data_IF_707647969134
#
_entry.id   IF_707647969134
#
_cell.length_a   1.000
_cell.length_b   1.000
_cell.length_c   1.000
_cell.angle_alpha   90.00
_cell.angle_beta   90.00
_cell.angle_gamma   90.00
#
_symmetry.space_group_name_H-M   'P 1'
#
loop_
_entity.id
_entity.type
_entity.pdbx_description
1 polymer ?
#
# COMPACT_ATOMS: atom_id res chain seq x y z
N UNK A 1 -6.08 18.23 24.03
CA UNK A 1 -5.60 19.37 22.56
C UNK A 1 -4.49 20.55 23.49
N UNK A 2 -3.52 20.91 23.09
CA UNK A 2 -2.61 21.73 23.99
C UNK A 2 -3.17 23.41 23.64
N UNK A 3 -3.89 23.96 24.76
CA UNK A 3 -4.02 25.34 24.56
C UNK A 3 -2.85 25.84 23.53
N UNK A 4 -3.12 26.80 22.85
CA UNK A 4 -2.38 27.82 21.74
C UNK A 4 -1.77 26.86 20.98
N UNK A 5 -1.44 25.55 20.71
CA UNK A 5 -1.04 24.95 19.57
C UNK A 5 -1.29 25.40 18.24
N UNK A 6 -0.05 26.00 17.57
CA UNK A 6 -0.05 26.39 16.10
C UNK A 6 0.53 25.67 15.12
N UNK A 7 0.67 25.44 13.73
CA UNK A 7 0.95 24.80 13.23
C UNK A 7 2.33 24.26 12.94
N UNK A 8 3.00 25.47 13.24
CA UNK A 8 4.44 25.77 13.82
C UNK A 8 5.02 24.92 15.14
N UNK A 9 4.59 25.06 16.06
CA UNK A 9 4.52 24.13 17.63
C UNK A 9 4.72 23.08 17.03
N UNK A 10 3.21 22.27 16.00
CA UNK A 10 3.06 20.77 15.76
C UNK A 10 4.27 20.22 15.14
N UNK A 11 4.64 21.24 13.90
CA UNK A 11 5.94 20.80 13.55
C UNK A 11 7.65 20.99 14.04
N UNK A 12 7.73 21.70 14.98
CA UNK A 12 8.77 21.94 15.67
C UNK A 12 8.69 20.19 17.08
N UNK A 13 7.43 20.13 17.14
CA UNK A 13 7.35 18.79 18.51
C UNK A 13 7.94 17.75 17.13
N UNK A 14 7.20 17.38 16.01
CA UNK A 14 7.81 16.45 15.19
C UNK A 14 9.11 15.87 14.95
N UNK A 15 9.45 17.99 14.99
CA UNK A 15 11.24 17.57 14.49
C UNK A 15 11.69 16.92 15.73
N UNK A 16 11.39 17.75 16.88
CA UNK A 16 11.91 17.11 18.50
C UNK A 16 11.62 15.59 18.54
N UNK A 17 10.45 14.96 18.47
CA UNK A 17 9.83 13.53 18.51
C UNK A 17 10.74 12.83 17.60
N UNK A 18 10.53 12.94 16.20
CA UNK A 18 11.38 11.88 15.13
C UNK A 18 12.45 12.02 14.92
N UNK A 19 13.20 13.03 15.31
CA UNK A 19 14.74 13.70 15.06
C UNK A 19 15.89 12.41 14.37
N UNK A 20 15.85 10.78 15.01
CA UNK A 20 16.46 9.92 14.83
C UNK A 20 15.78 9.24 13.79
N UNK A 21 14.53 9.09 13.26
CA UNK A 21 14.02 8.23 12.84
C UNK A 21 14.18 8.17 11.28
N UNK A 22 15.14 7.16 10.36
CA UNK A 22 15.20 7.14 9.37
C UNK A 22 14.49 7.67 8.15
N UNK A 23 13.17 7.62 8.45
CA UNK A 23 11.98 7.93 7.53
C UNK A 23 11.56 9.47 7.85
N UNK A 24 11.96 9.82 8.57
CA UNK A 24 11.83 11.24 8.86
C UNK A 24 12.66 12.30 8.53
N UNK A 25 12.28 12.94 7.65
CA UNK A 25 13.34 14.28 7.17
C UNK A 25 12.63 16.00 7.83
N UNK A 26 13.88 16.20 8.10
CA UNK A 26 13.34 17.40 8.25
C UNK A 26 13.70 18.69 7.43
N UNK A 27 13.47 19.78 6.74
CA UNK A 27 13.23 20.09 5.36
C UNK A 27 14.62 21.14 5.42
N UNK A 28 15.31 21.78 4.77
CA UNK A 28 16.55 22.55 5.00
C UNK A 28 15.31 24.12 5.35
N UNK A 29 14.83 23.89 3.46
CA UNK A 29 14.50 25.82 3.63
C UNK A 29 12.91 26.12 4.94
N UNK A 30 11.85 24.74 5.00
CA UNK A 30 10.95 25.22 5.51
C UNK A 30 11.08 25.19 7.15
N UNK A 31 10.29 25.93 7.61
CA UNK A 31 10.53 25.55 9.14
C UNK A 31 9.29 24.96 9.11
N UNK A 32 8.45 24.77 8.91
CA UNK A 32 7.02 24.47 8.98
C UNK A 32 6.22 22.81 8.60
N UNK A 33 7.40 22.26 7.19
CA UNK A 33 7.11 21.51 6.61
C UNK A 33 7.88 20.76 7.11
N UNK A 34 7.48 18.89 6.93
CA UNK A 34 8.32 17.96 7.23
C UNK A 34 8.10 16.83 6.05
N UNK A 35 8.89 15.78 6.13
CA UNK A 35 8.97 14.87 5.35
C UNK A 35 8.93 13.85 5.36
N UNK A 36 8.20 12.77 4.95
CA UNK A 36 7.96 11.38 5.44
C UNK A 36 8.32 10.83 3.93
N UNK A 37 9.53 9.59 4.49
CA UNK A 37 10.02 8.96 3.21
C UNK A 37 8.81 7.65 3.37
N UNK A 38 8.13 7.28 2.18
CA UNK A 38 7.25 6.56 2.32
C UNK A 38 7.75 5.18 1.24
N UNK A 39 7.26 4.27 1.20
CA UNK A 39 7.13 2.77 -0.12
C UNK A 39 7.74 3.80 -1.67
N UNK A 40 6.90 4.63 -1.56
CA UNK A 40 6.69 5.17 -3.07
C UNK A 40 7.59 6.47 -3.34
N UNK A 41 8.19 6.94 -2.25
CA UNK A 41 9.83 7.98 -2.41
C UNK A 41 8.99 8.76 -1.10
N UNK A 42 9.58 9.53 -0.96
CA UNK A 42 9.82 11.11 -0.01
C UNK A 42 8.62 11.60 -0.42
N UNK A 43 7.38 12.33 0.37
CA UNK A 43 6.78 12.92 0.41
C UNK A 43 6.83 14.28 1.34
N UNK A 44 7.13 15.75 0.65
CA UNK A 44 6.47 17.06 1.86
C UNK A 44 5.27 17.28 1.88
N UNK A 45 4.79 17.21 3.58
CA UNK A 45 3.64 17.79 4.14
C UNK A 45 3.72 19.30 4.62
N UNK A 46 2.61 19.80 4.52
CA UNK A 46 3.10 20.95 4.72
C UNK A 46 1.95 21.25 6.05
N UNK A 47 2.55 21.57 7.23
CA UNK A 47 1.41 21.42 8.30
C UNK A 47 0.67 22.67 8.52
N UNK A 48 0.58 23.31 7.39
CA UNK A 48 -0.40 24.58 7.61
C UNK A 48 -1.94 23.78 7.73
N UNK A 49 -2.69 24.15 8.57
CA UNK A 49 -4.15 23.85 8.64
C UNK A 49 -4.18 22.43 9.25
N UNK A 50 -3.20 21.62 9.45
CA UNK A 50 -3.20 20.31 9.87
C UNK A 50 -3.81 20.11 11.42
N UNK A 51 -3.55 20.86 12.27
CA UNK A 51 -4.29 20.88 13.84
C UNK A 51 -5.74 21.16 13.49
N UNK A 52 -5.92 21.95 12.40
CA UNK A 52 -7.95 22.67 12.51
C UNK A 52 -8.57 21.23 11.77
N UNK A 53 -8.04 20.69 10.62
CA UNK A 53 -8.40 19.71 10.18
C UNK A 53 -8.22 18.48 10.57
N UNK A 54 -7.59 18.05 11.51
CA UNK A 54 -7.95 17.01 12.97
C UNK A 54 -8.67 17.40 14.09
N UNK A 55 -9.37 18.34 14.21
CA UNK A 55 -10.08 18.93 15.31
C UNK A 55 -12.08 18.33 14.82
N UNK A 56 -11.77 18.38 13.40
CA UNK A 56 -13.49 18.04 12.62
C UNK A 56 -14.23 19.09 13.55
N UNK A 57 -13.99 20.28 13.97
CA UNK A 57 -14.73 21.02 14.66
C UNK A 57 -16.29 21.34 13.90
N UNK A 58 -17.30 20.77 14.85
CA UNK A 58 -18.53 21.71 14.27
C UNK A 58 -19.29 22.35 15.69
N UNK A 59 -19.63 23.30 14.85
CA UNK A 59 -19.94 24.83 15.67
C UNK A 59 -21.27 24.02 16.10
N UNK A 60 -21.70 24.31 17.42
CA UNK A 60 -22.57 23.63 17.60
C UNK A 60 -24.24 24.60 17.13
N UNK A 61 -23.93 25.91 17.38
CA UNK A 61 -24.90 26.31 17.11
C UNK A 61 -25.63 26.31 15.90
N UNK A 62 -24.44 26.14 14.66
CA UNK A 62 -24.43 25.86 12.69
C UNK A 62 -25.51 23.86 13.18
N UNK A 63 -25.16 23.13 13.90
CA UNK A 63 -25.96 21.88 14.75
C UNK A 63 -27.25 22.28 14.47
N UNK A 64 -27.47 23.25 15.73
CA UNK A 64 -28.89 23.66 16.38
C UNK A 64 -29.49 24.11 15.03
N UNK A 65 -29.01 25.26 14.51
CA UNK A 65 -29.59 25.88 13.10
C UNK A 65 -30.10 24.84 12.00
N UNK A 66 -29.60 23.79 11.70
CA UNK A 66 -29.67 22.98 10.34
C UNK A 66 -30.48 21.42 10.83
N UNK A 67 -30.70 21.29 11.96
CA UNK A 67 -31.09 20.61 13.08
C UNK A 67 -32.65 21.74 12.99
N UNK A 68 -32.73 22.18 13.34
CA UNK A 68 -33.64 22.94 13.46
C UNK A 68 -34.70 23.45 11.50
N UNK A 69 -34.34 22.88 10.80
CA UNK A 69 -34.54 22.92 9.32
C UNK A 69 -36.13 22.22 9.23
N UNK A 70 -36.71 22.95 8.21
CA UNK A 70 -38.39 22.44 7.90
C UNK A 70 -37.91 21.43 6.83
N UNK A 71 -37.12 21.54 6.00
CA UNK A 71 -36.61 20.33 5.07
C UNK A 71 -36.63 18.72 5.50
N UNK A 72 -36.83 18.19 5.65
CA UNK A 72 -37.08 16.61 6.41
C UNK A 72 -35.21 16.02 6.12
N UNK A 73 -34.55 16.23 4.37
CA UNK A 73 -33.58 16.16 4.32
C UNK A 73 -32.73 16.41 4.84
N UNK A 74 -32.50 17.77 5.08
CA UNK A 74 -31.64 18.65 6.15
C UNK A 74 -31.77 18.09 7.47
N UNK A 75 -32.50 17.84 7.89
CA UNK A 75 -32.69 17.38 9.56
C UNK A 75 -31.90 16.01 9.44
N UNK A 76 -32.28 15.25 8.25
CA UNK A 76 -31.87 14.26 8.26
C UNK A 76 -30.06 13.89 8.56
N UNK A 77 -29.55 15.14 7.91
CA UNK A 77 -28.17 15.39 7.83
C UNK A 77 -27.34 15.83 9.32
N UNK A 78 -28.43 16.03 10.33
CA UNK A 78 -27.90 17.02 11.46
C UNK A 78 -28.57 16.15 12.68
N UNK A 79 -28.41 15.23 12.82
CA UNK A 79 -28.83 14.33 13.69
C UNK A 79 -28.43 14.58 15.17
N UNK A 80 -30.13 14.92 16.58
CA UNK A 80 -29.57 15.62 17.67
C UNK A 80 -28.38 14.76 18.03
N UNK A 81 -27.20 15.60 18.91
CA UNK A 81 -25.89 14.31 19.72
C UNK A 81 -26.64 13.34 20.56
N UNK A 82 -26.66 12.54 20.90
CA UNK A 82 -26.80 11.61 22.04
C UNK A 82 -26.75 12.16 23.15
N UNK A 83 -27.55 12.16 24.18
CA UNK A 83 -27.53 13.28 25.80
C UNK A 83 -26.70 12.84 26.52
N UNK A 84 -25.86 11.64 26.67
CA UNK A 84 -25.29 11.06 27.44
C UNK A 84 -23.89 10.98 27.63
N UNK A 85 -23.16 12.15 26.85
CA UNK A 85 -21.55 12.56 27.06
C UNK A 85 -21.41 13.87 27.45
N UNK A 86 -21.95 14.03 28.44
CA UNK A 86 -22.02 14.91 29.46
C UNK A 86 -20.93 14.69 30.61
N UNK A 87 -19.93 14.40 30.59
CA UNK A 87 -18.76 13.75 31.35
C UNK A 87 -17.72 12.75 30.69
N UNK A 88 -16.45 13.50 30.15
CA UNK A 88 -15.50 13.09 29.17
C UNK A 88 -15.78 12.09 27.97
N UNK A 89 -16.40 13.23 26.73
CA UNK A 89 -16.04 12.89 25.87
C UNK A 89 -14.92 13.23 25.16
N UNK A 90 -13.93 12.08 25.25
CA UNK A 90 -13.00 11.57 24.74
C UNK A 90 -12.81 11.98 23.38
N UNK A 91 -12.38 13.18 23.07
CA UNK A 91 -11.87 13.89 21.95
C UNK A 91 -11.31 12.90 21.10
N UNK A 92 -12.24 12.84 19.84
CA UNK A 92 -11.96 11.72 18.69
C UNK A 92 -11.38 12.63 17.48
N UNK A 93 -9.73 12.92 17.66
CA UNK A 93 -9.54 13.14 16.28
C UNK A 93 -9.82 12.71 15.34
N UNK A 94 -9.86 13.54 13.99
CA UNK A 94 -9.91 12.67 12.73
C UNK A 94 -8.90 11.29 12.24
N UNK A 95 -8.00 11.86 12.98
CA UNK A 95 -6.48 11.08 12.73
C UNK A 95 -6.86 9.61 13.16
N UNK A 96 -7.23 9.46 14.44
CA UNK A 96 -7.77 8.59 15.40
C UNK A 96 -8.86 7.84 15.09
N UNK A 97 -10.07 8.31 14.51
CA UNK A 97 -10.94 8.00 13.51
C UNK A 97 -10.02 7.16 12.51
N UNK A 98 -9.66 7.84 11.46
CA UNK A 98 -9.20 6.84 10.38
C UNK A 98 -8.33 6.00 10.80
N UNK A 99 -7.61 6.01 11.66
CA UNK A 99 -6.62 4.92 12.17
C UNK A 99 -7.36 3.74 12.51
N UNK A 100 -8.45 3.78 13.40
CA UNK A 100 -9.16 3.16 14.00
C UNK A 100 -9.98 2.26 12.45
N UNK A 101 -10.57 3.01 11.09
CA UNK A 101 -11.47 2.43 10.68
C UNK A 101 -10.61 1.61 9.90
N UNK A 102 -8.87 2.27 9.75
CA UNK A 102 -7.71 1.07 8.70
C UNK A 102 -7.61 0.30 9.13
N UNK A 103 -7.46 0.29 10.45
CA UNK A 103 -6.76 -0.81 11.36
C UNK A 103 -7.90 -2.14 10.78
N UNK A 104 -9.32 -1.79 11.32
CA UNK A 104 -10.40 -2.93 11.58
C UNK A 104 -10.86 -3.01 9.72
N UNK A 105 -10.51 -2.50 8.83
CA UNK A 105 -10.30 -2.77 7.40
C UNK A 105 -8.93 -4.04 7.18
N UNK A 106 -7.85 -3.64 7.79
CA UNK A 106 -7.16 -4.68 7.43
C UNK A 106 -6.78 -6.18 8.43
N UNK A 107 -8.01 -5.82 9.46
CA UNK A 107 -8.11 -6.88 10.26
C UNK A 107 -9.26 -8.48 9.28
N UNK A 108 -9.99 -7.01 8.86
CA UNK A 108 -11.05 -8.00 7.74
C UNK A 108 -10.45 -8.54 6.92
N UNK A 109 -8.99 -7.91 5.71
CA UNK A 109 -8.52 -8.18 5.08
C UNK A 109 -7.78 -9.26 4.80
N UNK A 110 -6.92 -9.55 5.80
CA UNK A 110 -6.33 -10.19 6.80
C UNK A 110 -6.96 -11.88 6.85
N UNK A 111 -8.21 -11.96 7.39
CA UNK A 111 -8.54 -12.85 7.23
C UNK A 111 -9.21 -13.48 6.11
N UNK A 112 -8.99 -13.26 4.87
CA UNK A 112 -9.19 -13.41 3.53
C UNK A 112 -8.36 -14.13 2.84
N UNK A 113 -8.37 -14.42 1.79
CA UNK A 113 -7.47 -15.22 0.63
C UNK A 113 -6.88 -13.64 -0.30
N UNK A 114 -5.76 -12.75 -0.13
CA UNK A 114 -5.58 -11.48 -1.15
C UNK A 114 -5.78 -11.99 -2.38
N UNK A 115 -6.47 -11.26 -3.34
CA UNK A 115 -5.96 -11.39 -4.75
C UNK A 115 -6.01 -9.46 -5.03
N UNK A 116 -4.81 -9.20 -5.44
CA UNK A 116 -4.28 -8.05 -5.52
C UNK A 116 -4.65 -7.45 -7.33
N UNK A 117 -5.11 -6.61 -7.80
CA UNK A 117 -4.99 -5.62 -9.32
C UNK A 117 -4.28 -4.66 -9.14
N UNK A 118 -3.76 -4.62 -10.23
CA UNK A 118 -3.41 -3.37 -10.51
C UNK A 118 -3.42 -2.45 -11.54
N UNK A 119 -3.97 -1.44 -11.23
CA UNK A 119 -4.14 -0.71 -12.64
C UNK A 119 -3.31 0.35 -13.13
N UNK A 120 -3.01 0.31 -14.32
CA UNK A 120 -2.08 1.37 -14.63
C UNK A 120 -2.54 2.34 -15.98
N UNK A 121 -2.65 3.73 -15.13
CA UNK A 121 -2.77 4.77 -16.37
C UNK A 121 -1.81 4.98 -17.42
N UNK A 122 -2.04 4.66 -18.94
CA UNK A 122 -0.82 4.95 -20.09
C UNK A 122 -0.89 6.02 -20.07
N UNK A 123 -1.51 7.23 -20.14
CA UNK A 123 -1.13 8.70 -20.03
C UNK A 123 -2.35 9.54 -19.70
N UNK A 124 -1.51 10.88 -19.19
CA UNK A 124 -2.44 11.86 -19.00
C UNK A 124 -2.84 12.33 -19.81
N UNK A 125 -3.28 12.55 -20.93
CA UNK A 125 -3.99 12.63 -21.34
C UNK A 125 -5.39 12.35 -21.47
N UNK A 126 -5.84 11.26 -20.81
CA UNK A 126 -6.90 10.72 -21.02
C UNK A 126 -7.17 10.09 -21.94
N UNK A 127 -6.20 10.06 -22.86
CA UNK A 127 -6.41 9.52 -24.77
C UNK A 127 -5.68 7.80 -24.30
N UNK A 128 -7.26 7.20 -25.64
CA UNK A 128 -6.41 5.58 -25.81
C UNK A 128 -5.19 5.69 -26.90
N UNK A 129 -4.51 4.99 -27.01
CA UNK A 129 -3.08 4.12 -27.83
C UNK A 129 -2.25 5.24 -27.39
N UNK A 130 -2.21 5.81 -26.77
CA UNK A 130 -0.97 7.00 -26.04
C UNK A 130 -0.30 6.00 -24.92
N UNK A 131 0.53 5.87 -24.86
CA UNK A 131 1.30 5.00 -24.12
C UNK A 131 2.92 6.11 -23.43
N UNK A 132 2.77 6.31 -22.71
CA UNK A 132 3.90 6.99 -21.57
C UNK A 132 4.87 6.44 -20.77
N UNK A 133 5.83 5.36 -21.39
CA UNK A 133 7.02 4.55 -20.79
C UNK A 133 7.22 5.20 -19.46
N UNK A 134 7.59 6.36 -19.67
CA UNK A 134 8.03 7.02 -18.31
C UNK A 134 7.38 7.16 -17.08
N UNK A 135 6.36 7.64 -17.25
CA UNK A 135 5.27 7.40 -16.19
C UNK A 135 4.26 6.36 -15.81
N UNK A 136 4.29 4.83 -16.98
CA UNK A 136 3.72 3.70 -16.31
C UNK A 136 4.82 2.85 -15.34
N UNK A 137 6.31 2.67 -16.03
CA UNK A 137 7.10 2.39 -15.35
C UNK A 137 7.61 2.89 -13.80
N UNK A 138 7.40 4.60 -13.68
CA UNK A 138 7.00 4.88 -12.29
C UNK A 138 6.15 4.00 -11.61
N UNK A 139 5.03 4.13 -11.99
CA UNK A 139 3.71 3.26 -11.35
C UNK A 139 3.87 1.98 -11.14
N UNK A 140 4.36 1.36 -11.81
CA UNK A 140 4.72 -0.59 -11.88
C UNK A 140 6.12 -0.40 -10.36
N UNK A 141 6.81 0.62 -10.48
CA UNK A 141 7.87 0.83 -9.62
C UNK A 141 6.66 0.99 -8.20
N UNK A 142 6.26 2.39 -7.94
CA UNK A 142 5.83 2.35 -6.67
C UNK A 142 4.42 1.75 -6.23
N UNK A 143 4.02 1.43 -6.92
CA UNK A 143 2.88 -0.13 -6.95
C UNK A 143 3.26 -1.38 -6.92
N UNK A 144 4.56 -1.29 -6.16
CA UNK A 144 5.53 -2.70 -5.97
C UNK A 144 5.59 -3.77 -6.74
N UNK A 145 4.76 -3.77 -8.01
CA UNK A 145 5.30 -5.12 -9.26
C UNK A 145 6.45 -5.13 -9.66
N UNK A 146 7.46 -4.31 -9.82
CA UNK A 146 8.67 -4.68 -10.08
C UNK A 146 9.54 -5.17 -8.93
N UNK A 147 9.24 -4.91 -7.74
CA UNK A 147 9.48 -5.96 -6.41
C UNK A 147 8.72 -6.76 -5.99
N UNK A 148 7.98 -7.15 -6.37
CA UNK A 148 7.09 -8.62 -6.51
C UNK A 148 7.89 -9.54 -7.29
N UNK A 149 8.30 -9.17 -8.58
CA UNK A 149 8.71 -9.69 -9.74
C UNK A 149 9.93 -10.09 -8.67
N UNK A 150 10.67 -9.43 -8.63
CA UNK A 150 12.56 -9.30 -7.93
C UNK A 150 12.39 -10.57 -6.70
N UNK A 151 11.11 -10.09 -5.82
CA UNK A 151 10.90 -11.09 -4.86
C UNK A 151 10.81 -12.34 -5.03
N UNK A 152 9.65 -12.55 -5.80
CA UNK A 152 9.43 -14.05 -6.84
C UNK A 152 10.85 -14.60 -7.20
N UNK A 153 12.12 -13.74 -8.23
CA UNK A 153 13.06 -14.28 -8.83
C UNK A 153 13.93 -14.48 -7.72
N UNK A 154 14.46 -13.70 -6.66
CA UNK A 154 14.56 -14.26 -5.28
C UNK A 154 14.35 -16.11 -4.75
N UNK A 155 12.95 -16.23 -5.32
CA UNK A 155 13.10 -18.12 -4.97
C UNK A 155 13.36 -18.70 -6.39
N UNK A 156 11.97 -19.57 -6.64
CA UNK A 156 11.87 -20.41 -7.69
C UNK A 156 10.60 -19.66 -8.83
N UNK A 157 10.97 -19.00 -9.07
CA UNK A 157 9.74 -18.02 -9.67
C UNK A 157 9.30 -19.02 -11.26
N UNK A 158 9.31 -19.42 -11.81
CA UNK A 158 9.43 -20.77 -13.04
C UNK A 158 9.04 -22.22 -12.14
N UNK A 159 8.08 -22.86 -12.05
CA UNK A 159 7.80 -23.73 -11.95
C UNK A 159 7.14 -24.72 -12.75
N UNK A 160 7.57 -25.68 -12.85
CA UNK A 160 7.02 -26.67 -13.74
C UNK A 160 6.69 -28.57 -13.55
N UNK A 161 5.70 -29.32 -14.11
CA UNK A 161 5.43 -30.75 -13.76
C UNK A 161 6.47 -31.18 -14.44
N UNK A 162 7.28 -32.29 -13.98
CA UNK A 162 8.43 -33.25 -14.59
C UNK A 162 7.27 -33.84 -15.94
N UNK A 163 6.62 -33.96 -15.67
CA UNK A 163 5.78 -34.63 -17.58
C UNK A 163 6.17 -33.29 -18.74
N UNK A 164 5.39 -31.96 -17.72
CA UNK A 164 5.38 -30.75 -19.02
C UNK A 164 7.07 -30.23 -19.17
N UNK A 165 7.69 -30.61 -18.15
CA UNK A 165 9.49 -30.13 -18.84
C UNK A 165 9.61 -31.51 -19.96
N UNK A 166 9.58 -32.45 -19.04
CA UNK A 166 10.05 -33.51 -20.15
C UNK A 166 9.51 -33.63 -21.79
N UNK A 167 8.88 -33.27 -21.72
CA UNK A 167 7.32 -33.25 -22.81
C UNK A 167 8.28 -32.05 -23.88
N UNK A 168 8.63 -30.65 -22.99
CA UNK A 168 9.05 -29.84 -24.21
C UNK A 168 9.84 -29.70 -24.17
N UNK A 169 11.10 -30.12 -23.32
CA UNK A 169 12.77 -30.47 -23.75
C UNK A 169 13.18 -31.49 -23.72
N UNK A 170 12.58 -32.75 -23.75
CA UNK A 170 13.03 -34.33 -24.26
C UNK A 170 14.07 -34.28 -25.45
N UNK A 171 13.38 -33.32 -26.37
CA UNK A 171 14.39 -33.16 -27.85
C UNK A 171 15.40 -32.97 -27.61
N UNK A 172 15.84 -32.00 -26.24
CA UNK A 172 17.71 -31.71 -25.79
C UNK A 172 18.59 -32.93 -25.69
N UNK A 173 17.83 -33.79 -25.17
CA UNK A 173 18.39 -34.64 -24.69
C UNK A 173 18.02 -36.03 -24.88
N UNK A 174 17.77 -36.63 -25.94
CA UNK A 174 17.21 -37.80 -26.63
C UNK A 174 17.71 -39.49 -25.82
N UNK A 175 18.70 -39.31 -25.35
CA UNK A 175 19.41 -40.31 -24.82
C UNK A 175 19.02 -40.30 -23.28
N UNK A 176 18.57 -39.24 -22.87
CA UNK A 176 17.78 -39.56 -21.30
C UNK A 176 16.31 -39.68 -21.56
N UNK A 177 15.54 -39.83 -22.64
CA UNK A 177 14.49 -40.62 -22.72
C UNK A 177 14.61 -42.14 -22.83
N UNK A 178 15.78 -42.58 -23.24
CA UNK A 178 16.07 -44.13 -23.38
C UNK A 178 16.08 -45.06 -22.25
N UNK A 179 14.40 -45.30 -21.71
CA UNK A 179 14.81 -46.40 -20.88
C UNK A 179 13.48 -46.21 -20.33
N UNK A 180 12.57 -47.01 -19.45
CA UNK A 180 11.71 -46.51 -18.22
C UNK A 180 12.41 -46.11 -17.08
N UNK A 181 12.47 -44.94 -17.48
CA UNK A 181 13.14 -43.71 -16.04
C UNK A 181 11.62 -43.04 -15.75
N UNK A 182 12.09 -42.69 -14.62
CA UNK A 182 11.44 -42.01 -13.74
C UNK A 182 11.44 -40.31 -14.58
N UNK A 183 10.26 -39.47 -14.31
CA UNK A 183 10.45 -38.83 -14.83
C UNK A 183 11.64 -37.20 -14.28
N UNK A 184 11.22 -37.79 -13.42
CA UNK A 184 12.20 -36.95 -12.40
C UNK A 184 14.07 -37.27 -12.48
N UNK A 185 13.93 -38.52 -12.75
CA UNK A 185 15.26 -38.57 -13.77
C UNK A 185 15.78 -37.92 -14.81
N UNK A 186 14.45 -38.30 -15.63
CA UNK A 186 14.66 -37.60 -16.83
C UNK A 186 14.99 -36.13 -17.16
N UNK A 187 14.47 -35.23 -15.99
CA UNK A 187 14.39 -34.21 -15.59
C UNK A 187 15.91 -33.46 -15.71
N UNK A 188 16.33 -34.32 -14.57
CA UNK A 188 17.83 -34.09 -14.01
C UNK A 188 18.67 -34.12 -15.24
N UNK A 189 18.50 -35.48 -15.97
CA UNK A 189 19.76 -35.87 -17.11
C UNK A 189 19.90 -34.52 -18.29
N UNK A 190 18.96 -34.17 -18.02
CA UNK A 190 18.63 -32.94 -19.41
C UNK A 190 19.10 -31.69 -18.92
N UNK A 191 18.69 -31.31 -17.55
CA UNK A 191 19.13 -30.31 -16.83
C UNK A 191 20.89 -30.41 -16.51
N UNK A 192 21.37 -31.47 -16.24
CA UNK A 192 22.56 -31.62 -16.20
C UNK A 192 23.79 -31.76 -17.77
N UNK A 193 23.12 -31.96 -18.00
CA UNK A 193 23.61 -31.97 -20.32
C UNK A 193 23.89 -30.63 -20.73
N UNK A 194 22.82 -29.84 -20.23
CA UNK A 194 22.51 -28.58 -20.82
C UNK A 194 23.42 -27.53 -19.90
N UNK A 195 24.09 -28.40 -18.81
CA UNK A 195 25.53 -27.36 -18.02
C UNK A 195 24.35 -26.07 -17.40
N UNK A 196 22.94 -26.65 -16.79
CA UNK A 196 22.29 -25.47 -16.38
C UNK A 196 22.51 -25.63 -15.01
N UNK A 197 22.47 -24.64 -14.18
CA UNK A 197 22.97 -24.57 -12.63
C UNK A 197 22.13 -23.53 -12.02
N UNK A 198 21.70 -23.73 -10.69
CA UNK A 198 21.14 -23.37 -9.46
C UNK A 198 19.24 -23.59 -10.02
N UNK A 199 18.94 -24.69 -10.22
CA UNK A 199 17.55 -25.67 -10.58
C UNK A 199 17.95 -26.21 -9.36
N UNK A 200 16.25 -26.57 -9.06
CA UNK A 200 15.76 -27.58 -8.01
C UNK A 200 14.88 -28.61 -8.16
N UNK A 201 15.02 -29.47 -8.15
CA UNK A 201 13.75 -31.45 -8.06
C UNK A 201 13.71 -31.24 -7.46
N UNK A 202 12.55 -30.64 -6.92
CA UNK A 202 11.90 -31.23 -5.12
C UNK A 202 10.19 -31.59 -6.02
N UNK A 203 9.60 -32.66 -5.03
CA UNK A 203 8.26 -32.86 -5.31
C UNK A 203 7.25 -32.08 -4.35
N UNK A 204 6.56 -31.76 -4.64
CA UNK A 204 5.64 -30.69 -3.76
C UNK A 204 5.40 -30.84 -2.57
#
# INVERSE_FOLDING_TARGET
MFPKSTHETFANKLYQTFKAHKRFIKPKLSRTDFTVAHYAGEVLYQSDLFLDKNKDYVIPEHQDLLGASKCPFVVGLFPPLPEETSKSSKFSSIGSRFKLQLQQLMETLNSTEPHYIRCVKPNNLLKPAVFENVNIMQQLRCGGVLEAIRISCAGYPTRKPFFEFVNRFGLLCPSALEGSYDEKVVCKKILDSMGLKGYQVTVP
#
